data_IF_039215819493
#
_entry.id   IF_039215819493
#
_cell.length_a   1.000
_cell.length_b   1.000
_cell.length_c   1.000
_cell.angle_alpha   90.00
_cell.angle_beta   90.00
_cell.angle_gamma   90.00
#
_symmetry.space_group_name_H-M   'P 1'
#
loop_
_entity.id
_entity.type
_entity.pdbx_description
1 polymer ?
#
# COMPACT_ATOMS: atom_id res chain seq x y z
N UNK A 1 -12.62 59.19 14.13
CA UNK A 1 -11.66 59.38 13.19
C UNK A 1 -11.16 58.09 12.72
N UNK A 2 -11.93 57.40 11.53
CA UNK A 2 -11.17 56.29 10.76
C UNK A 2 -10.72 55.98 10.03
N UNK A 3 -9.53 55.08 10.14
CA UNK A 3 -8.85 55.15 8.09
C UNK A 3 -8.74 53.55 7.93
N UNK A 4 -9.20 53.30 7.05
CA UNK A 4 -9.49 52.04 6.35
C UNK A 4 -7.83 51.92 5.88
N UNK A 5 -7.79 50.49 5.96
CA UNK A 5 -6.39 50.03 4.94
C UNK A 5 -6.58 49.07 4.08
N UNK A 6 -7.26 49.56 2.79
CA UNK A 6 -7.46 48.87 1.20
C UNK A 6 -6.22 48.00 1.25
N UNK A 7 -5.63 46.51 0.96
CA UNK A 7 -4.77 45.81 0.56
C UNK A 7 -5.03 45.80 -0.90
N UNK A 8 -4.39 45.78 -1.77
CA UNK A 8 -4.15 45.78 -3.11
C UNK A 8 -3.91 44.32 -3.85
N UNK A 9 -5.25 44.26 -4.56
CA UNK A 9 -5.13 42.86 -5.20
C UNK A 9 -4.55 43.15 -6.77
N UNK A 10 -3.10 43.40 -6.97
CA UNK A 10 -2.22 43.29 -7.83
C UNK A 10 -1.17 42.17 -7.74
N UNK A 11 -1.15 41.34 -8.75
CA UNK A 11 0.04 40.92 -9.23
C UNK A 11 -0.28 39.48 -9.68
N UNK A 12 -1.26 39.11 -10.03
CA UNK A 12 -1.51 37.43 -10.89
C UNK A 12 -1.65 37.61 -12.26
N UNK A 13 -2.12 39.01 -13.15
CA UNK A 13 -2.39 38.52 -13.93
C UNK A 13 -1.05 39.34 -15.05
N UNK A 14 0.15 39.07 -14.72
CA UNK A 14 1.50 39.32 -15.39
C UNK A 14 1.82 38.73 -15.93
N UNK A 15 2.12 37.17 -16.33
CA UNK A 15 2.25 36.27 -16.12
C UNK A 15 2.03 35.45 -17.16
N UNK A 16 1.06 35.56 -18.25
CA UNK A 16 0.49 35.10 -18.88
C UNK A 16 0.27 35.58 -20.11
N UNK A 17 0.52 36.74 -20.51
CA UNK A 17 1.22 37.62 -21.92
C UNK A 17 2.37 37.76 -22.79
N UNK A 18 3.73 37.06 -21.75
CA UNK A 18 4.57 37.08 -22.36
C UNK A 18 5.23 35.95 -23.35
N UNK A 19 4.12 34.41 -22.98
CA UNK A 19 4.28 33.54 -23.65
C UNK A 19 3.64 33.62 -24.97
N UNK A 20 2.86 34.42 -25.61
CA UNK A 20 2.25 34.27 -27.02
C UNK A 20 2.67 35.22 -27.65
N UNK A 21 4.05 35.99 -27.41
CA UNK A 21 4.63 37.05 -28.67
C UNK A 21 6.04 36.37 -29.11
N UNK A 22 6.13 35.00 -28.65
CA UNK A 22 7.31 34.19 -29.17
C UNK A 22 7.53 33.52 -30.00
N UNK A 23 6.15 32.88 -30.88
CA UNK A 23 5.92 32.06 -30.82
C UNK A 23 5.68 32.26 -32.84
N UNK A 24 6.02 33.09 -33.30
CA UNK A 24 6.30 33.38 -34.44
C UNK A 24 7.06 33.95 -35.55
N UNK A 25 8.35 33.09 -34.22
CA UNK A 25 9.58 33.47 -35.51
C UNK A 25 10.64 31.80 -35.36
N UNK A 26 10.15 30.82 -35.46
CA UNK A 26 10.32 29.31 -35.36
C UNK A 26 9.67 28.74 -36.37
N UNK A 27 10.88 28.54 -37.16
CA UNK A 27 10.43 27.56 -38.70
C UNK A 27 9.93 26.20 -38.85
N UNK A 28 9.18 26.06 -39.57
CA UNK A 28 8.69 24.47 -39.81
C UNK A 28 9.58 23.37 -38.46
N UNK A 29 10.64 23.58 -39.12
CA UNK A 29 11.30 22.35 -38.43
C UNK A 29 11.63 22.21 -36.86
N UNK A 30 11.70 23.27 -35.94
CA UNK A 30 12.00 23.33 -35.52
C UNK A 30 10.82 23.14 -34.27
N UNK A 31 9.74 23.46 -34.77
CA UNK A 31 8.07 23.20 -34.38
C UNK A 31 8.24 21.67 -34.49
N UNK A 32 8.73 20.80 -35.23
CA UNK A 32 8.42 19.43 -34.99
C UNK A 32 9.54 19.04 -34.27
N UNK A 33 10.86 19.34 -34.08
CA UNK A 33 11.54 18.86 -33.07
C UNK A 33 10.99 19.51 -31.77
N UNK A 34 10.45 20.27 -31.51
CA UNK A 34 9.69 20.33 -30.20
C UNK A 34 8.18 19.74 -29.93
N UNK A 35 7.61 18.70 -30.93
CA UNK A 35 6.11 17.96 -31.05
C UNK A 35 7.04 16.34 -31.02
N UNK A 36 8.46 16.14 -31.55
CA UNK A 36 8.60 14.78 -31.31
C UNK A 36 9.30 14.85 -29.88
N UNK A 37 10.19 15.74 -29.72
CA UNK A 37 10.36 15.93 -28.34
C UNK A 37 9.78 16.15 -26.92
N UNK A 38 8.43 15.99 -27.22
CA UNK A 38 7.08 16.07 -26.61
C UNK A 38 6.28 14.90 -26.12
N UNK A 39 6.28 13.94 -27.51
CA UNK A 39 5.62 12.71 -28.01
C UNK A 39 6.83 11.74 -27.39
N UNK A 40 8.03 11.69 -27.38
CA UNK A 40 9.46 10.85 -26.52
C UNK A 40 9.26 11.32 -25.05
N UNK A 41 9.16 12.88 -24.39
CA UNK A 41 8.56 12.73 -23.32
C UNK A 41 7.59 11.43 -22.82
N UNK A 42 6.36 12.44 -23.57
CA UNK A 42 5.27 11.42 -22.92
C UNK A 42 5.08 9.83 -22.86
N UNK A 43 6.02 9.57 -24.12
CA UNK A 43 6.02 7.84 -23.84
C UNK A 43 7.18 7.61 -22.86
N UNK A 44 8.16 7.95 -22.81
CA UNK A 44 8.92 7.62 -21.84
C UNK A 44 8.53 7.44 -20.57
N UNK A 45 7.50 9.11 -19.92
CA UNK A 45 6.63 8.52 -18.73
C UNK A 45 5.60 7.89 -18.43
N UNK A 46 5.08 7.78 -19.78
CA UNK A 46 4.09 6.43 -19.91
C UNK A 46 4.73 5.05 -19.89
N UNK A 47 5.97 4.70 -20.07
CA UNK A 47 6.49 3.59 -20.08
C UNK A 47 7.22 3.35 -19.21
N UNK A 48 7.92 4.32 -18.30
CA UNK A 48 7.99 4.66 -16.67
C UNK A 48 7.33 4.13 -15.71
N UNK A 49 5.96 4.89 -15.74
CA UNK A 49 4.74 4.75 -15.24
C UNK A 49 4.03 3.52 -15.42
N UNK A 50 4.60 2.71 -16.62
CA UNK A 50 4.24 1.08 -17.14
C UNK A 50 5.38 0.39 -16.65
N UNK A 51 6.64 0.72 -16.10
CA UNK A 51 7.08 -0.26 -16.05
C UNK A 51 7.33 -0.33 -13.77
N UNK A 52 6.81 0.61 -13.30
CA UNK A 52 6.26 0.58 -12.23
C UNK A 52 4.89 -0.64 -11.67
N UNK A 53 4.29 -0.65 -12.49
CA UNK A 53 3.39 -1.43 -12.53
C UNK A 53 4.30 -3.07 -12.84
N UNK A 54 5.02 -3.58 -11.71
CA UNK A 54 5.05 -4.99 -11.80
C UNK A 54 4.12 -5.84 -12.15
N UNK A 55 3.92 -6.42 -13.17
CA UNK A 55 3.41 -7.72 -13.37
C UNK A 55 3.03 -8.60 -12.34
N UNK A 56 1.55 -8.12 -12.03
CA UNK A 56 1.20 -8.69 -10.90
C UNK A 56 1.50 -10.42 -10.79
N UNK A 57 2.02 -10.85 -10.07
CA UNK A 57 2.47 -12.22 -9.79
C UNK A 57 1.21 -12.89 -9.93
N UNK A 58 0.72 -14.14 -10.73
CA UNK A 58 -0.25 -14.75 -10.70
C UNK A 58 -0.53 -15.48 -9.35
N UNK A 59 -0.98 -15.50 -8.21
CA UNK A 59 -1.19 -16.31 -7.08
C UNK A 59 -1.24 -17.80 -7.53
N UNK A 60 -1.26 -19.18 -7.01
CA UNK A 60 -1.38 -20.36 -7.01
C UNK A 60 -0.86 -20.95 -5.51
N UNK A 61 -1.53 -22.01 -5.33
CA UNK A 61 -1.79 -22.53 -3.88
C UNK A 61 -0.11 -23.37 -4.06
N UNK A 62 0.53 -24.13 -5.11
CA UNK A 62 1.29 -24.79 -5.66
C UNK A 62 2.75 -24.04 -5.43
N UNK A 63 2.66 -22.97 -5.63
CA UNK A 63 3.97 -22.03 -5.92
C UNK A 63 4.03 -20.90 -4.76
N UNK A 64 3.01 -20.72 -4.07
CA UNK A 64 3.05 -19.52 -2.90
C UNK A 64 1.90 -19.91 -1.70
N UNK A 65 2.07 -21.04 -1.13
CA UNK A 65 1.02 -21.97 -0.43
C UNK A 65 0.95 -21.10 0.96
N UNK A 66 1.72 -20.07 1.26
CA UNK A 66 1.73 -19.11 2.87
C UNK A 66 1.19 -17.99 2.44
N UNK A 67 0.75 -17.44 0.57
CA UNK A 67 0.57 -16.54 0.42
C UNK A 67 1.05 -14.88 0.43
N UNK A 68 2.54 -15.17 0.31
CA UNK A 68 3.87 -14.33 0.26
C UNK A 68 4.92 -14.88 -0.68
N UNK A 69 5.52 -14.15 -1.17
CA UNK A 69 7.08 -14.38 -1.42
C UNK A 69 7.65 -12.98 -1.66
N UNK A 70 9.29 -13.07 -1.24
CA UNK A 70 9.93 -12.14 -0.90
C UNK A 70 10.65 -11.92 -3.09
N UNK A 71 10.73 -10.69 -2.85
CA UNK A 71 10.65 -10.40 -4.48
C UNK A 71 11.96 -9.11 -4.38
N UNK A 72 13.00 -9.26 -3.50
CA UNK A 72 14.55 -8.93 -3.47
C UNK A 72 14.36 -7.58 -2.23
N UNK A 73 14.90 -6.70 -2.90
CA UNK A 73 15.11 -5.82 -1.65
C UNK A 73 14.13 -4.66 -1.48
N UNK A 74 14.25 -3.73 -0.51
CA UNK A 74 12.61 -2.62 0.19
C UNK A 74 12.91 -1.70 -1.03
N UNK A 75 13.95 -1.67 -1.74
CA UNK A 75 13.53 -0.07 -2.19
C UNK A 75 13.52 1.26 -1.58
N UNK A 76 13.54 1.15 -0.19
CA UNK A 76 13.37 2.02 0.69
C UNK A 76 14.72 3.36 1.03
N UNK A 77 14.28 4.49 0.78
CA UNK A 77 15.33 5.11 1.17
C UNK A 77 14.61 6.08 2.39
N UNK A 78 15.01 5.90 3.45
CA UNK A 78 14.76 6.53 4.61
C UNK A 78 13.91 7.97 5.09
N UNK A 79 14.76 8.82 4.08
CA UNK A 79 14.22 9.94 4.13
C UNK A 79 12.81 10.10 3.61
N UNK A 80 11.95 9.20 2.86
CA UNK A 80 10.57 8.84 2.56
C UNK A 80 9.99 8.70 3.36
N UNK A 81 10.22 7.98 4.48
CA UNK A 81 9.63 8.22 6.28
C UNK A 81 9.71 9.26 7.20
N UNK A 82 8.50 8.82 7.93
CA UNK A 82 8.00 10.18 9.08
C UNK A 82 9.21 9.60 10.23
N UNK A 83 9.60 10.68 11.33
CA UNK A 83 10.28 10.71 12.45
C UNK A 83 10.63 9.45 12.95
N UNK A 84 11.24 8.56 13.63
CA UNK A 84 11.35 7.63 14.45
C UNK A 84 10.34 7.70 15.56
N UNK A 85 9.56 6.08 15.53
CA UNK A 85 8.18 5.84 16.44
C UNK A 85 7.24 6.49 15.82
N UNK A 86 7.05 6.81 14.58
CA UNK A 86 5.73 7.69 13.95
C UNK A 86 5.52 6.76 12.59
N UNK A 87 3.94 6.25 12.53
CA UNK A 87 3.24 6.05 11.66
C UNK A 87 2.62 7.29 10.10
N UNK A 88 2.65 6.92 9.42
CA UNK A 88 2.00 8.38 8.43
C UNK A 88 0.71 7.23 7.53
N UNK A 89 -0.17 7.59 7.63
CA UNK A 89 -1.49 6.60 6.79
C UNK A 89 -1.59 7.46 5.40
N UNK A 90 -1.49 7.16 4.30
CA UNK A 90 -2.29 7.77 2.98
C UNK A 90 -3.51 8.15 3.37
N UNK A 91 -4.22 9.29 2.59
CA UNK A 91 -5.47 9.50 2.47
C UNK A 91 -6.29 8.56 1.52
N UNK A 92 -7.75 8.07 1.86
CA UNK A 92 -7.81 7.28 1.12
C UNK A 92 -8.85 7.64 -0.76
N UNK A 93 -8.24 6.98 -1.63
CA UNK A 93 -8.26 7.86 -3.09
C UNK A 93 -10.01 7.92 -2.63
N UNK A 94 -10.19 8.60 -3.97
CA UNK A 94 -11.48 8.88 -4.45
C UNK A 94 -12.56 7.54 -5.02
N UNK A 95 -11.81 6.74 -4.70
CA UNK A 95 -13.10 5.48 -4.83
C UNK A 95 -13.29 5.22 -3.17
N UNK A 96 -12.62 5.76 -2.10
CA UNK A 96 -12.32 5.28 -0.64
C UNK A 96 -11.76 4.09 -0.75
N UNK A 97 -10.55 3.65 -1.54
CA UNK A 97 -9.46 2.57 -1.09
C UNK A 97 -7.85 3.06 -0.07
N UNK A 98 -7.56 2.10 0.88
CA UNK A 98 -6.54 2.50 1.14
C UNK A 98 -5.57 2.75 0.29
N UNK A 99 -4.74 4.07 0.59
CA UNK A 99 -3.28 3.96 -0.57
C UNK A 99 -2.26 3.63 0.18
N UNK A 100 -1.62 3.40 1.36
CA UNK A 100 -0.63 3.27 1.83
C UNK A 100 -0.11 3.21 2.99
N UNK A 101 0.63 2.82 4.17
CA UNK A 101 1.12 3.19 5.39
C UNK A 101 2.74 3.33 5.23
N UNK A 102 3.11 3.92 6.07
CA UNK A 102 4.17 4.11 6.60
C UNK A 102 4.79 4.50 7.93
N UNK A 103 5.96 4.05 8.41
CA UNK A 103 6.55 3.69 9.73
C UNK A 103 7.85 3.65 9.86
N UNK A 104 8.65 4.66 10.65
CA UNK A 104 9.41 4.05 11.18
C UNK A 104 9.77 4.09 12.53
N UNK A 105 9.54 2.91 12.24
CA UNK A 105 9.08 1.78 13.96
C UNK A 105 10.19 1.62 14.94
N UNK A 106 10.13 1.22 16.14
CA UNK A 106 11.19 1.69 17.05
C UNK A 106 10.47 0.32 17.91
N UNK A 107 11.42 -0.34 18.84
CA UNK A 107 10.82 -1.23 19.59
C UNK A 107 9.63 -0.12 20.59
N UNK A 108 9.45 1.07 21.06
CA UNK A 108 8.19 1.38 21.53
C UNK A 108 7.37 1.31 21.18
N UNK A 109 6.67 1.14 19.84
CA UNK A 109 5.95 0.89 19.12
C UNK A 109 5.24 -0.83 19.24
N UNK A 110 6.56 -1.84 19.83
CA UNK A 110 5.93 -3.20 19.86
C UNK A 110 5.80 -3.22 21.28
N UNK A 111 6.14 -2.22 22.20
CA UNK A 111 5.98 -2.48 23.62
C UNK A 111 4.73 -2.17 23.82
N UNK A 112 4.36 -0.46 23.55
CA UNK A 112 3.33 0.10 23.59
C UNK A 112 1.80 -0.59 22.93
N UNK A 113 1.98 -1.68 22.33
CA UNK A 113 0.93 -2.96 21.74
C UNK A 113 0.90 -4.21 22.77
N UNK A 114 1.84 -4.19 23.72
CA UNK A 114 2.05 -5.82 24.67
C UNK A 114 0.22 -5.53 25.23
N UNK A 115 -0.59 -6.02 25.21
CA UNK A 115 -1.80 -6.47 26.21
C UNK A 115 -3.08 -5.58 25.90
N UNK A 116 -2.42 -4.81 24.42
CA UNK A 116 -3.45 -3.95 23.67
C UNK A 116 -3.52 -4.90 22.80
N UNK A 117 -5.40 -4.06 22.35
CA UNK A 117 -5.67 -4.76 21.30
C UNK A 117 -6.74 -3.96 21.15
N UNK A 118 -6.64 -2.79 19.77
CA UNK A 118 -7.19 -2.35 19.16
C UNK A 118 -8.90 -2.16 18.89
N UNK A 119 -9.51 -1.68 19.14
CA UNK A 119 -10.90 -1.47 18.22
C UNK A 119 -11.18 -0.81 17.14
N UNK A 120 -11.39 -1.68 16.24
CA UNK A 120 -11.88 -1.18 15.02
C UNK A 120 -13.52 0.38 15.33
N UNK A 121 -13.49 1.06 15.01
CA UNK A 121 -14.73 1.89 15.02
C UNK A 121 -15.39 1.71 13.80
N UNK A 122 -16.29 1.57 14.34
CA UNK A 122 -17.66 1.11 12.69
C UNK A 122 -18.04 1.76 11.37
N UNK A 123 -17.07 2.92 11.14
CA UNK A 123 -16.81 3.26 9.82
C UNK A 123 -14.97 3.21 9.40
N UNK A 124 -14.57 1.98 10.05
CA UNK A 124 -13.29 1.41 9.74
C UNK A 124 -13.49 0.26 8.69
N UNK A 125 -14.61 -0.10 7.92
CA UNK A 125 -14.81 -0.95 7.25
C UNK A 125 -13.97 -0.48 5.33
N UNK A 126 -12.82 -1.24 5.35
CA UNK A 126 -12.50 -1.10 4.10
C UNK A 126 -13.22 -1.02 2.62
N UNK A 127 -12.69 -0.76 1.58
CA UNK A 127 -13.28 -0.61 0.18
C UNK A 127 -13.70 -2.10 0.05
N UNK A 128 -14.59 -2.04 -0.81
CA UNK A 128 -15.42 -3.76 -1.36
C UNK A 128 -15.33 -5.22 0.34
N UNK A 129 -15.29 -4.12 1.38
CA UNK A 129 -16.18 -4.73 2.54
C UNK A 129 -17.39 -5.47 2.18
N UNK A 130 -17.37 -6.60 1.47
CA UNK A 130 -18.47 -7.31 0.97
C UNK A 130 -19.79 -7.96 2.52
N UNK A 131 -19.88 -9.23 1.88
CA UNK A 131 -20.59 -10.09 3.23
C UNK A 131 -19.67 -10.80 3.71
N UNK A 132 -19.94 -11.02 4.87
CA UNK A 132 -19.09 -11.61 5.93
C UNK A 132 -19.44 -13.37 6.16
N UNK A 133 -19.29 -13.87 5.11
CA UNK A 133 -19.71 -15.24 5.48
C UNK A 133 -18.69 -16.29 5.96
N UNK A 134 -19.21 -16.98 6.65
CA UNK A 134 -18.01 -18.63 7.11
C UNK A 134 -17.94 -19.09 6.16
N UNK A 135 -16.67 -19.43 6.11
CA UNK A 135 -16.27 -20.40 5.03
C UNK A 135 -14.81 -21.95 5.68
N UNK A 136 -14.96 -22.66 4.44
CA UNK A 136 -14.03 -23.22 4.78
C UNK A 136 -12.98 -23.23 3.31
N UNK A 137 -11.71 -22.93 4.26
CA UNK A 137 -10.67 -22.52 3.27
C UNK A 137 -9.70 -23.97 3.20
N UNK A 138 -9.54 -24.43 2.12
CA UNK A 138 -8.70 -25.93 2.28
C UNK A 138 -6.96 -25.24 2.19
N UNK A 139 -6.10 -26.17 2.47
CA UNK A 139 -4.66 -25.78 2.75
C UNK A 139 -3.87 -26.69 1.75
N UNK A 140 -2.80 -26.33 1.89
CA UNK A 140 -1.82 -27.25 0.91
C UNK A 140 -1.47 -28.58 1.77
N UNK A 141 -1.43 -28.09 3.36
CA UNK A 141 -1.27 -29.48 4.00
C UNK A 141 -2.61 -30.39 4.35
N UNK A 142 -3.47 -30.17 3.63
CA UNK A 142 -4.64 -31.05 3.88
C UNK A 142 -5.81 -30.22 5.11
N UNK A 143 -4.92 -29.71 5.93
CA UNK A 143 -5.77 -28.87 6.83
C UNK A 143 -6.70 -28.07 6.33
N UNK A 144 -7.35 -26.95 7.01
CA UNK A 144 -8.71 -25.84 6.70
C UNK A 144 -8.49 -24.92 7.17
N UNK A 145 -8.82 -23.74 7.09
CA UNK A 145 -9.49 -22.86 8.37
C UNK A 145 -11.00 -23.40 7.85
N UNK A 146 -11.74 -22.78 9.05
CA UNK A 146 -12.90 -22.30 9.69
C UNK A 146 -13.61 -20.93 10.11
N UNK A 147 -14.02 -20.24 9.14
CA UNK A 147 -14.43 -18.77 10.10
C UNK A 147 -14.72 -17.71 8.84
N UNK A 148 -14.41 -16.27 8.94
CA UNK A 148 -14.85 -15.32 8.27
C UNK A 148 -14.16 -15.54 7.03
N UNK A 149 -14.25 -15.27 5.58
CA UNK A 149 -13.54 -15.13 4.64
C UNK A 149 -12.70 -13.86 4.08
N UNK A 150 -13.21 -12.80 4.86
CA UNK A 150 -12.54 -11.30 5.08
C UNK A 150 -12.26 -10.76 6.28
N UNK A 151 -11.02 -10.33 6.36
CA UNK A 151 -10.46 -9.62 7.96
C UNK A 151 -10.44 -8.41 7.57
N UNK A 152 -10.58 -7.62 8.36
CA UNK A 152 -10.02 -6.11 8.31
C UNK A 152 -7.90 -6.74 8.37
N UNK A 153 -7.92 -6.12 7.00
CA UNK A 153 -6.27 -6.91 7.38
C UNK A 153 -5.33 -5.38 7.39
N UNK A 154 -4.55 -5.42 8.30
CA UNK A 154 -3.71 -3.94 8.70
C UNK A 154 -2.82 -4.07 7.58
N UNK A 155 -2.58 -2.90 7.08
CA UNK A 155 -1.31 -2.15 6.56
C UNK A 155 0.19 -2.38 7.59
N UNK A 156 0.15 -1.76 8.48
CA UNK A 156 0.96 -1.77 9.74
C UNK A 156 0.49 -2.66 10.39
N UNK A 157 0.72 -3.38 11.16
CA UNK A 157 -0.35 -4.70 12.19
C UNK A 157 -0.27 -3.79 13.47
N UNK A 158 -1.61 -4.28 14.33
CA UNK A 158 -1.62 -4.04 15.82
C UNK A 158 -0.38 -4.02 16.45
N UNK A 159 0.03 -5.19 16.60
CA UNK A 159 0.99 -5.88 16.88
C UNK A 159 2.90 -4.92 16.91
N UNK A 160 2.88 -3.85 16.39
CA UNK A 160 3.27 -3.11 15.35
C UNK A 160 3.41 -1.72 16.04
N UNK A 161 2.24 -1.57 16.93
CA UNK A 161 1.65 0.21 17.02
C UNK A 161 0.66 0.37 15.48
N UNK A 162 0.27 -0.46 14.35
CA UNK A 162 -0.34 0.18 14.00
C UNK A 162 -2.12 0.87 14.36
N UNK A 163 -2.50 1.25 13.90
CA UNK A 163 -4.16 1.77 14.06
C UNK A 163 -4.97 1.02 13.80
N UNK A 164 -6.55 0.75 14.45
CA UNK A 164 -7.15 0.03 14.01
C UNK A 164 -8.71 1.36 13.16
N UNK A 165 -8.02 1.72 11.82
CA UNK A 165 -8.35 2.89 11.37
C UNK A 165 -9.08 2.44 9.75
N UNK A 166 -9.61 3.46 9.17
CA UNK A 166 -9.94 2.64 7.73
C UNK A 166 -8.91 2.71 6.58
N UNK A 167 -7.64 3.81 7.31
CA UNK A 167 -6.35 4.29 6.52
C UNK A 167 -5.60 3.17 6.37
N UNK A 168 -5.74 2.21 7.54
CA UNK A 168 -4.68 1.31 7.86
C UNK A 168 -4.95 -0.26 7.40
N UNK A 169 -6.21 -0.34 6.62
CA UNK A 169 -6.82 -1.50 6.89
C UNK A 169 -7.30 -1.44 5.16
N UNK A 170 -6.88 -2.90 4.94
CA UNK A 170 -7.85 -3.52 2.86
C UNK A 170 -9.12 -4.68 3.62
N UNK A 171 -9.80 -4.95 2.85
CA UNK A 171 -10.61 -6.16 2.34
C UNK A 171 -9.24 -7.14 2.39
N UNK A 172 -9.03 -7.64 3.20
CA UNK A 172 -7.89 -9.13 2.92
C UNK A 172 -8.70 -10.40 3.26
N UNK A 173 -8.30 -11.08 2.65
CA UNK A 173 -8.51 -12.75 2.98
C UNK A 173 -8.44 -13.05 4.27
N UNK A 174 -8.52 -14.51 4.62
CA UNK A 174 -8.10 -14.94 6.13
C UNK A 174 -6.32 -15.32 5.64
N UNK A 175 -6.56 -15.77 4.48
CA UNK A 175 -4.94 -15.92 4.49
C UNK A 175 -3.94 -15.14 3.87
N UNK A 176 -4.68 -14.34 3.41
CA UNK A 176 -3.65 -12.79 2.43
C UNK A 176 -3.20 -12.25 4.04
N UNK A 177 -4.12 -12.38 5.04
CA UNK A 177 -3.88 -11.72 7.05
C UNK A 177 -2.82 -12.80 7.43
N UNK A 178 -2.68 -13.78 7.59
CA UNK A 178 -2.07 -14.35 8.29
C UNK A 178 -1.26 -16.19 7.30
N UNK A 179 -1.35 -16.47 6.56
CA UNK A 179 -1.42 -17.22 5.90
C UNK A 179 -1.98 -18.83 6.18
N UNK A 180 -1.58 -19.94 5.95
CA UNK A 180 -2.18 -21.07 6.78
C UNK A 180 -1.84 -21.53 7.79
N UNK A 181 -0.62 -21.13 8.27
CA UNK A 181 0.00 -21.33 9.53
C UNK A 181 0.00 -20.28 10.57
N UNK A 182 -0.63 -19.16 10.70
CA UNK A 182 -0.48 -18.12 11.22
C UNK A 182 0.91 -17.36 11.16
N UNK A 183 1.65 -17.29 10.06
CA UNK A 183 2.87 -16.77 10.09
C UNK A 183 3.45 -16.46 8.65
N UNK A 184 2.16 -16.62 7.73
CA UNK A 184 2.50 -16.34 6.40
C UNK A 184 1.86 -15.10 5.94
N UNK A 185 1.23 -14.24 4.45
CA UNK A 185 0.46 -13.38 4.16
C UNK A 185 1.24 -12.39 5.26
N UNK A 186 0.27 -11.49 5.26
CA UNK A 186 0.71 -10.15 6.20
C UNK A 186 1.93 -10.41 7.68
N UNK A 187 1.04 -11.62 7.73
CA UNK A 187 2.18 -11.50 9.26
C UNK A 187 3.24 -12.43 9.00
N UNK A 188 3.52 -12.66 7.87
CA UNK A 188 5.24 -13.17 7.81
C UNK A 188 6.17 -11.54 8.17
N UNK A 189 5.79 -10.54 7.17
CA UNK A 189 6.50 -8.81 7.37
C UNK A 189 6.07 -8.82 8.74
N UNK A 190 5.05 -8.74 9.14
CA UNK A 190 5.05 -8.34 10.83
C UNK A 190 5.55 -9.06 12.11
N UNK A 191 5.69 -10.58 11.45
CA UNK A 191 6.41 -11.09 12.88
C UNK A 191 7.75 -10.57 12.83
N UNK A 192 8.76 -10.62 11.72
CA UNK A 192 9.66 -9.95 10.96
C UNK A 192 10.40 -9.30 11.92
N UNK A 193 9.24 -7.91 11.76
CA UNK A 193 9.57 -6.37 11.95
C UNK A 193 9.84 -6.31 14.17
N UNK A 194 8.98 -7.24 14.26
CA UNK A 194 8.61 -7.63 15.40
C UNK A 194 9.66 -7.95 16.04
N UNK A 195 10.21 -9.43 15.54
CA UNK A 195 10.74 -9.94 16.24
C UNK A 195 12.39 -8.94 16.12
N UNK A 196 12.55 -8.52 14.89
CA UNK A 196 13.92 -7.87 15.13
C UNK A 196 13.98 -6.32 16.07
N UNK A 197 12.98 -5.83 15.95
CA UNK A 197 12.80 -4.66 16.89
C UNK A 197 12.74 -5.10 18.44
N UNK A 198 12.28 -6.19 18.62
CA UNK A 198 12.58 -6.83 20.29
C UNK A 198 14.49 -7.16 20.50
N UNK A 199 14.87 -7.41 19.17
CA UNK A 199 16.31 -7.89 19.76
C UNK A 199 16.97 -6.67 19.14
N UNK A 200 16.80 -5.07 18.75
CA UNK A 200 17.31 -4.16 18.62
C UNK A 200 16.33 -2.65 19.14
N UNK A 201 16.62 -2.50 20.57
CA UNK A 201 16.12 -1.78 21.01
C UNK A 201 15.91 -0.35 20.57
N UNK A 202 17.42 -0.01 20.27
CA UNK A 202 17.65 1.43 19.81
C UNK A 202 18.04 1.19 18.11
N UNK A 203 17.10 0.57 17.52
CA UNK A 203 17.35 0.73 16.55
C UNK A 203 15.95 1.08 15.96
N UNK A 204 15.99 1.52 14.03
CA UNK A 204 14.78 1.26 13.65
C UNK A 204 14.37 0.45 12.26
N UNK A 205 13.18 0.27 12.30
CA UNK A 205 12.75 -0.58 11.12
C UNK A 205 12.22 0.48 10.02
N UNK A 206 12.27 0.71 8.58
CA UNK A 206 11.55 1.58 7.80
C UNK A 206 10.47 0.26 7.82
N UNK A 207 9.19 0.53 7.75
CA UNK A 207 8.36 -0.13 7.50
C UNK A 207 7.14 0.23 6.18
N UNK A 208 7.09 0.40 5.15
CA UNK A 208 6.20 0.74 3.99
C UNK A 208 5.05 -0.44 3.89
N UNK A 209 3.62 -0.66 3.70
CA UNK A 209 2.58 -1.30 2.91
C UNK A 209 1.93 -0.72 1.98
N UNK A 210 1.96 -1.22 0.55
CA UNK A 210 0.93 -0.02 -0.30
C UNK A 210 -0.05 -1.73 -1.20
N UNK A 211 -1.24 -1.51 -0.75
CA UNK A 211 -2.04 -2.29 -1.63
C UNK A 211 -2.15 -2.15 -3.18
N UNK A 212 -2.35 -2.99 -4.00
CA UNK A 212 -2.31 -2.74 -5.49
C UNK A 212 -3.31 -3.30 -6.22
N UNK A 213 -4.41 -2.43 -6.48
CA UNK A 213 -5.23 -2.84 -7.47
C UNK A 213 -5.78 -2.26 -8.61
N UNK A 214 -6.07 -3.28 -9.42
CA UNK A 214 -6.29 -3.04 -10.75
C UNK A 214 -7.93 -1.82 -11.41
N UNK A 215 -7.44 -0.85 -12.23
CA UNK A 215 -8.46 0.07 -12.33
C UNK A 215 -9.34 0.29 -11.42
N UNK A 216 -10.22 0.14 -11.38
CA UNK A 216 -11.59 0.47 -10.43
C UNK A 216 -11.92 -0.35 -9.55
N UNK A 217 -11.17 -1.64 -9.43
CA UNK A 217 -11.07 -2.89 -8.32
C UNK A 217 -11.47 -2.34 -6.72
N UNK A 218 -12.42 -2.55 -5.87
CA UNK A 218 -12.68 -2.09 -4.44
C UNK A 218 -11.43 -3.12 -3.36
N UNK A 219 -11.26 -4.38 -3.87
CA UNK A 219 -10.54 -4.42 -3.16
C UNK A 219 -9.01 -5.21 -3.91
N UNK A 220 -7.88 -4.87 -3.06
CA UNK A 220 -6.56 -4.75 -3.82
C UNK A 220 -6.69 -6.79 -3.85
N UNK A 221 -5.16 -6.46 -4.65
CA UNK A 221 -4.45 -8.21 -5.72
C UNK A 221 -3.75 -8.64 -4.80
N UNK A 222 -3.40 -7.60 -4.54
CA UNK A 222 -1.78 -7.42 -3.64
C UNK A 222 -1.75 -6.57 -2.45
N UNK A 223 -0.65 -6.77 -1.53
CA UNK A 223 -0.08 -5.73 -0.76
C UNK A 223 1.15 -5.85 -1.20
N UNK A 224 2.18 -5.10 -1.40
CA UNK A 224 3.09 -5.01 -0.80
C UNK A 224 4.12 -4.22 0.02
N UNK A 225 4.29 -4.90 0.86
CA UNK A 225 5.42 -4.64 2.20
C UNK A 225 7.09 -4.54 2.06
N UNK A 226 7.21 -3.76 2.05
CA UNK A 226 9.01 -2.81 2.13
C UNK A 226 9.50 -2.72 3.97
N UNK A 227 10.48 -3.28 3.53
CA UNK A 227 11.28 -3.17 4.90
C UNK A 227 12.72 -3.05 4.87
N UNK A 228 13.22 -1.78 5.96
CA UNK A 228 14.70 -1.90 6.01
C UNK A 228 14.75 -1.54 7.31
N UNK A 229 16.03 -2.39 7.82
CA UNK A 229 16.86 -2.11 9.31
C UNK A 229 17.15 -0.98 9.08
N UNK A 230 17.57 -0.57 10.62
CA UNK A 230 18.90 0.61 10.27
C UNK A 230 20.44 -0.08 10.19
N UNK A 231 20.65 -1.24 10.55
CA UNK A 231 21.21 -2.17 10.53
C UNK A 231 21.59 -2.56 9.36
N UNK A 232 20.60 -2.58 8.44
CA UNK A 232 20.74 -3.23 6.99
C UNK A 232 20.46 -4.55 6.80
N UNK A 233 20.30 -5.51 8.23
CA UNK A 233 19.90 -6.97 8.05
C UNK A 233 18.61 -7.45 7.75
N UNK A 234 18.32 -6.29 7.77
CA UNK A 234 16.55 -6.24 6.80
C UNK A 234 16.42 -5.31 5.78
N UNK A 235 16.69 -5.98 4.34
CA UNK A 235 16.18 -5.15 3.21
C UNK A 235 15.38 -6.41 2.27
N UNK A 236 14.20 -6.49 1.96
CA UNK A 236 13.04 -6.63 1.53
C UNK A 236 12.23 -6.10 1.04
N UNK A 237 11.50 -6.40 0.17
CA UNK A 237 10.21 -5.96 -0.71
C UNK A 237 9.51 -7.63 -0.72
N UNK A 238 8.32 -7.31 0.20
CA UNK A 238 7.18 -8.81 -0.04
C UNK A 238 6.23 -8.45 -0.87
N UNK A 239 5.79 -9.41 -1.48
CA UNK A 239 4.33 -9.45 -2.49
C UNK A 239 3.31 -10.50 -1.43
N UNK A 240 2.73 -9.58 -0.67
CA UNK A 240 1.41 -10.63 -0.32
C UNK A 240 0.16 -10.73 -1.23
N UNK A 241 -0.28 -11.93 -1.49
CA UNK A 241 -1.77 -12.30 -2.47
C UNK A 241 -2.88 -12.26 -1.63
N UNK A 242 -3.59 -11.34 -2.12
CA UNK A 242 -4.80 -11.44 -1.29
C UNK A 242 -5.95 -12.42 -2.11
N UNK A 243 -5.77 -13.81 -1.80
CA UNK A 243 -6.41 -14.47 -2.30
C UNK A 243 -7.04 -16.23 -1.58
N UNK A 244 -7.25 -17.23 -1.75
CA UNK A 244 -7.97 -18.25 -1.07
C UNK A 244 -8.22 -19.49 -1.46
N UNK A 245 -7.41 -20.39 -1.48
CA UNK A 245 -7.71 -21.71 -2.25
C UNK A 245 -8.76 -22.34 -2.18
N UNK A 246 -9.21 -22.42 -3.42
CA UNK A 246 -10.85 -22.96 -3.63
C UNK A 246 -11.79 -21.96 -3.59
N UNK A 247 -11.19 -20.70 -3.64
CA UNK A 247 -12.38 -19.86 -3.84
C UNK A 247 -11.83 -18.93 -5.17
N UNK A 248 -12.60 -18.48 -5.53
CA UNK A 248 -13.14 -17.09 -6.89
C UNK A 248 -13.53 -16.08 -5.88
N UNK A 249 -12.11 -14.77 -6.39
CA UNK A 249 -12.59 -13.70 -5.68
C UNK A 249 -13.44 -12.77 -6.86
N UNK A 250 -14.21 -11.53 -6.72
CA UNK A 250 -14.25 -10.15 -7.82
C UNK A 250 -13.83 -9.62 -7.18
N UNK A 251 -12.71 -9.19 -7.13
CA UNK A 251 -11.99 -8.00 -7.03
C UNK A 251 -12.74 -6.44 -6.78
N UNK A 252 -13.54 -6.35 -7.60
CA UNK A 252 -14.10 -5.24 -8.17
C UNK A 252 -15.05 -4.57 -6.68
N UNK A 253 -15.53 -5.91 -6.35
CA UNK A 253 -16.75 -5.71 -5.08
C UNK A 253 -16.75 -6.26 -3.87
N UNK A 254 -15.51 -7.04 -4.07
CA UNK A 254 -15.74 -8.00 -2.57
C UNK A 254 -16.45 -9.13 -2.45
N UNK A 255 -17.23 -9.76 -3.36
CA UNK A 255 -17.84 -10.94 -3.76
C UNK A 255 -16.95 -12.17 -4.27
N UNK A 256 -16.96 -12.82 -3.51
CA UNK A 256 -16.52 -14.38 -3.50
C UNK A 256 -17.63 -15.79 -4.00
N UNK A 257 -17.04 -16.41 -4.43
CA UNK A 257 -17.08 -18.21 -4.67
C UNK A 257 -16.73 -19.08 -4.63
N UNK A 258 -16.92 -20.25 -4.21
CA UNK A 258 -16.33 -21.53 -4.37
C UNK A 258 -16.07 -22.02 -5.33
N UNK A 259 -14.89 -22.55 -5.47
CA UNK A 259 -14.74 -22.96 -7.30
C UNK A 259 -15.06 -25.04 -6.88
N UNK A 260 -15.57 -25.23 -7.51
CA UNK A 260 -16.26 -26.53 -7.53
C UNK A 260 -15.21 -27.73 -8.30
#
# INVERSE_FOLDING_TARGET
MIAGRTMRKKNIFKLLTVATAMLLLVGCKDVQKIADKKENLTTEVVQAEQVEQGSVQTWSIDKYPNYYTVDGKSGINPSDFPEAGKIQYGELDKLGRTTEAKGSLTFKNVEGSYGVRQKFSKDADPSGWGVQDKVKIPYSNGKHYKGFFWNRSHLIGDALGGDAIRQNVVTGTRTQNVGEDSKGGMRYSEIKAQEWLEANHDGTLYYGAKPVYEGNELVPRTVIVSMLSSDGTIDEKVIVFNSANGFEINYADGTFKAIK
#
